data_IF_692475593587
#
_entry.id   IF_692475593587
#
_cell.length_a   1.000
_cell.length_b   1.000
_cell.length_c   1.000
_cell.angle_alpha   90.00
_cell.angle_beta   90.00
_cell.angle_gamma   90.00
#
_symmetry.space_group_name_H-M   'P 1'
#
loop_
_entity.id
_entity.type
_entity.pdbx_description
1 polymer ?
#
# COMPACT_ATOMS: atom_id res chain seq x y z
N UNK A 1 6.14 -17.16 57.51
CA UNK A 1 6.53 -15.71 57.85
C UNK A 1 6.34 -15.24 56.48
N UNK A 2 5.42 -13.80 56.08
CA UNK A 2 5.27 -13.36 54.94
C UNK A 2 6.36 -12.03 55.07
N UNK A 3 7.17 -11.66 54.02
CA UNK A 3 8.15 -10.60 54.10
C UNK A 3 7.63 -10.12 52.56
N UNK A 4 6.67 -9.17 52.56
CA UNK A 4 6.51 -8.24 50.72
C UNK A 4 7.61 -6.88 50.86
N UNK A 5 7.91 -7.12 49.93
CA UNK A 5 9.40 -6.01 49.71
C UNK A 5 8.65 -4.54 48.78
N UNK A 6 8.29 -3.40 49.40
CA UNK A 6 7.52 -2.85 48.34
C UNK A 6 8.40 -1.30 48.02
N UNK A 7 7.23 -0.88 46.53
CA UNK A 7 7.79 -0.25 45.70
C UNK A 7 8.07 1.13 46.50
N UNK A 8 9.27 1.65 46.15
CA UNK A 8 10.02 3.13 46.13
C UNK A 8 11.07 3.27 45.13
N UNK A 9 11.19 3.97 44.27
CA UNK A 9 12.06 5.37 44.38
C UNK A 9 11.53 6.07 42.91
N UNK A 10 10.70 6.75 43.09
CA UNK A 10 10.34 7.87 41.94
C UNK A 10 10.60 9.55 42.54
N UNK A 11 12.23 9.96 42.17
CA UNK A 11 12.47 11.37 42.08
C UNK A 11 13.79 11.99 41.43
N UNK A 12 13.67 12.24 40.48
CA UNK A 12 13.53 13.99 40.21
C UNK A 12 14.96 14.36 39.95
N UNK A 13 15.71 15.05 38.97
CA UNK A 13 16.56 16.04 39.37
C UNK A 13 16.44 16.08 37.19
N UNK A 14 16.15 17.08 36.40
CA UNK A 14 16.17 18.40 36.45
C UNK A 14 17.54 19.57 36.29
N UNK A 15 17.88 20.37 34.99
CA UNK A 15 18.46 21.16 34.39
C UNK A 15 19.62 20.32 34.60
N UNK A 16 20.97 21.34 33.51
CA UNK A 16 20.62 22.69 32.36
C UNK A 16 21.43 22.49 31.09
N UNK A 17 20.86 23.49 30.27
CA UNK A 17 22.02 24.09 29.66
C UNK A 17 23.60 23.66 28.75
N UNK A 18 22.93 23.57 26.87
CA UNK A 18 24.09 24.01 26.43
C UNK A 18 23.50 25.04 25.14
N UNK A 19 23.30 26.34 25.49
CA UNK A 19 22.65 27.08 24.11
C UNK A 19 24.60 27.65 23.39
N UNK A 20 23.75 28.19 22.15
CA UNK A 20 24.80 28.64 21.19
C UNK A 20 25.27 27.74 19.91
N UNK A 21 25.60 28.15 19.10
CA UNK A 21 25.20 28.95 18.23
C UNK A 21 24.64 29.24 16.93
N UNK A 22 24.20 30.16 16.21
CA UNK A 22 24.08 30.83 15.01
C UNK A 22 24.90 30.24 13.90
N UNK A 23 24.96 29.89 12.79
CA UNK A 23 25.34 30.28 11.50
C UNK A 23 24.47 29.95 10.25
N UNK A 24 23.85 31.54 9.70
CA UNK A 24 23.11 31.57 8.80
C UNK A 24 24.41 31.74 7.35
N UNK A 25 24.16 31.11 6.29
CA UNK A 25 24.67 31.18 5.44
C UNK A 25 24.31 30.48 4.17
N UNK A 26 23.16 31.35 3.60
CA UNK A 26 22.45 30.59 2.30
C UNK A 26 23.17 31.28 0.90
N UNK A 27 23.50 30.19 -0.19
CA UNK A 27 23.71 30.26 -1.58
C UNK A 27 23.02 30.10 -2.47
N UNK A 28 22.25 30.76 -3.16
CA UNK A 28 21.67 29.96 -4.32
C UNK A 28 22.19 30.37 -5.58
N UNK A 29 22.81 29.76 -6.65
CA UNK A 29 22.70 30.02 -8.03
C UNK A 29 23.33 28.81 -8.62
N UNK A 30 21.43 28.59 -9.50
CA UNK A 30 21.46 28.44 -11.32
C UNK A 30 22.55 28.24 -11.82
N UNK A 31 22.07 27.07 -12.28
CA UNK A 31 22.15 26.32 -13.62
C UNK A 31 23.64 26.87 -14.52
N UNK A 32 23.94 25.61 -15.32
CA UNK A 32 24.13 25.97 -16.81
C UNK A 32 24.86 24.65 -17.75
N UNK A 33 23.90 23.84 -18.61
CA UNK A 33 25.12 23.74 -19.93
C UNK A 33 26.35 22.41 -19.45
N UNK A 34 26.59 21.53 -20.17
CA UNK A 34 26.21 21.03 -21.68
C UNK A 34 27.25 19.76 -21.96
N UNK A 35 26.78 18.78 -22.83
CA UNK A 35 27.43 18.09 -24.03
C UNK A 35 28.60 17.05 -23.29
N UNK A 36 28.21 16.18 -23.73
CA UNK A 36 28.99 15.28 -24.73
C UNK A 36 28.42 13.23 -25.04
N UNK A 37 27.69 12.97 -25.68
CA UNK A 37 28.61 12.77 -27.00
C UNK A 37 29.55 11.52 -27.05
N UNK A 38 29.32 10.75 -27.36
CA UNK A 38 30.62 9.89 -28.20
C UNK A 38 30.94 8.39 -27.52
N UNK A 39 29.92 7.24 -28.08
CA UNK A 39 30.57 6.23 -28.97
C UNK A 39 31.30 5.56 -28.94
N UNK A 40 31.68 4.44 -28.48
CA UNK A 40 32.90 3.02 -28.91
C UNK A 40 31.99 2.04 -28.41
N UNK A 41 31.52 1.14 -29.19
CA UNK A 41 32.94 0.12 -29.91
C UNK A 41 33.38 -0.45 -29.12
N UNK A 42 33.39 -1.87 -28.79
CA UNK A 42 33.12 -2.82 -28.72
C UNK A 42 34.05 -4.19 -28.62
N UNK A 43 33.65 -5.21 -28.27
CA UNK A 43 34.29 -6.51 -28.77
C UNK A 43 33.74 -8.27 -28.22
N UNK A 44 33.17 -8.87 -28.55
CA UNK A 44 32.52 -9.96 -28.97
C UNK A 44 32.72 -11.03 -28.13
N UNK A 45 32.12 -11.96 -27.78
CA UNK A 45 32.47 -13.04 -27.34
C UNK A 45 31.33 -14.29 -27.27
N UNK A 46 31.20 -14.90 -28.47
CA UNK A 46 30.99 -15.87 -29.37
C UNK A 46 30.93 -17.16 -27.90
N UNK A 47 29.61 -17.80 -27.55
CA UNK A 47 29.16 -19.26 -27.76
C UNK A 47 28.19 -20.00 -28.47
N UNK A 48 28.73 -21.01 -29.28
CA UNK A 48 28.27 -21.66 -30.81
C UNK A 48 27.61 -22.56 -29.99
N UNK A 49 25.69 -22.56 -30.33
CA UNK A 49 25.22 -24.13 -30.18
C UNK A 49 25.21 -25.23 -29.28
N UNK A 50 24.40 -25.88 -29.63
CA UNK A 50 23.72 -26.69 -30.33
C UNK A 50 22.52 -26.78 -30.42
N UNK A 51 21.57 -26.72 -31.60
CA UNK A 51 20.21 -27.04 -31.52
C UNK A 51 19.44 -28.55 -32.03
N UNK A 52 18.76 -29.11 -31.19
CA UNK A 52 18.18 -30.26 -31.67
C UNK A 52 16.35 -29.82 -32.29
N UNK A 53 16.15 -30.43 -33.20
CA UNK A 53 14.98 -29.82 -34.02
C UNK A 53 14.11 -31.35 -33.97
N UNK A 54 12.77 -31.20 -33.62
CA UNK A 54 11.63 -32.08 -34.59
C UNK A 54 10.00 -30.95 -33.71
N UNK A 55 9.22 -31.63 -34.73
CA UNK A 55 8.07 -30.45 -35.39
C UNK A 55 6.95 -30.66 -34.82
N UNK A 56 6.13 -29.51 -35.10
CA UNK A 56 4.37 -29.60 -36.04
C UNK A 56 3.18 -30.46 -34.62
N UNK A 57 2.75 -29.45 -34.20
CA UNK A 57 1.26 -29.85 -34.13
C UNK A 57 0.71 -28.98 -34.47
N UNK A 58 -0.54 -29.14 -34.98
CA UNK A 58 -1.33 -28.50 -36.08
C UNK A 58 -2.12 -27.51 -35.48
N UNK A 59 -2.66 -25.92 -35.65
CA UNK A 59 -3.77 -25.81 -35.20
C UNK A 59 -4.85 -26.28 -35.82
N UNK A 60 -5.72 -26.73 -34.74
CA UNK A 60 -7.48 -27.21 -35.26
C UNK A 60 -8.28 -26.42 -33.79
N UNK A 61 -9.23 -25.73 -34.23
CA UNK A 61 -10.59 -25.69 -33.93
C UNK A 61 -11.03 -25.48 -32.48
N UNK A 62 -10.66 -23.95 -32.63
CA UNK A 62 -12.08 -23.13 -32.03
C UNK A 62 -13.31 -24.00 -31.57
N UNK A 63 -13.36 -23.87 -29.90
CA UNK A 63 -14.38 -23.95 -29.63
C UNK A 63 -14.94 -22.60 -28.38
N UNK A 64 -15.28 -21.73 -29.17
CA UNK A 64 -16.22 -20.42 -28.36
C UNK A 64 -17.51 -21.01 -27.94
N UNK A 65 -17.21 -22.08 -26.49
CA UNK A 65 -18.08 -22.46 -25.95
C UNK A 65 -19.14 -20.68 -24.77
N UNK A 66 -19.72 -20.62 -25.55
CA UNK A 66 -21.00 -20.17 -24.59
C UNK A 66 -20.86 -19.28 -23.62
N UNK A 67 -20.96 -17.68 -23.86
CA UNK A 67 -21.59 -16.36 -23.04
C UNK A 67 -22.60 -16.91 -22.40
N UNK A 68 -22.59 -17.06 -21.03
CA UNK A 68 -23.63 -16.89 -20.81
C UNK A 68 -24.64 -15.35 -20.70
N UNK A 69 -25.46 -15.40 -21.12
CA UNK A 69 -26.22 -13.82 -21.82
C UNK A 69 -26.41 -12.93 -20.40
N UNK A 70 -25.69 -11.86 -21.21
CA UNK A 70 -25.55 -10.76 -21.01
C UNK A 70 -27.71 -9.89 -21.00
N UNK A 71 -28.41 -10.62 -19.49
CA UNK A 71 -29.24 -9.62 -19.52
C UNK A 71 -29.81 -10.18 -18.30
N UNK A 72 -30.72 -9.28 -17.00
CA UNK A 72 -30.83 -7.74 -17.62
C UNK A 72 -30.94 -7.30 -16.30
N UNK A 73 -30.36 -6.04 -15.12
CA UNK A 73 -30.82 -5.83 -14.46
C UNK A 73 -30.52 -4.14 -14.66
N UNK A 74 -31.66 -3.92 -15.52
CA UNK A 74 -32.18 -2.34 -15.69
C UNK A 74 -30.94 -1.07 -15.70
N UNK A 75 -30.54 -1.09 -16.67
CA UNK A 75 -29.77 0.57 -17.08
C UNK A 75 -31.13 1.55 -16.33
N UNK A 76 -31.10 2.41 -15.41
CA UNK A 76 -31.91 3.99 -15.08
C UNK A 76 -30.53 4.31 -14.44
N UNK A 77 -29.92 5.25 -15.48
CA UNK A 77 -29.55 6.59 -14.21
C UNK A 77 -28.57 7.23 -15.82
N UNK A 78 -29.31 8.16 -16.35
CA UNK A 78 -28.51 8.82 -17.60
C UNK A 78 -28.27 10.59 -16.74
N UNK A 79 -27.46 10.27 -15.56
CA UNK A 79 -26.65 11.81 -14.70
C UNK A 79 -25.49 11.37 -14.06
N UNK A 80 -24.68 12.17 -14.12
CA UNK A 80 -23.33 12.49 -13.62
C UNK A 80 -23.85 11.25 -12.61
N UNK A 81 -22.95 9.93 -12.24
CA UNK A 81 -22.98 9.26 -11.46
C UNK A 81 -21.73 9.36 -10.40
N UNK A 82 -21.80 10.17 -8.64
CA UNK A 82 -21.20 10.44 -8.28
C UNK A 82 -20.78 9.29 -7.51
N UNK A 83 -19.76 8.80 -7.40
CA UNK A 83 -19.12 7.59 -6.42
C UNK A 83 -19.58 8.07 -4.77
N UNK A 84 -20.01 6.83 -3.97
CA UNK A 84 -19.97 7.06 -2.91
C UNK A 84 -18.56 6.88 -2.28
N UNK A 85 -18.09 7.43 -0.96
CA UNK A 85 -17.02 7.97 -0.56
C UNK A 85 -16.41 6.36 -0.08
N UNK A 86 -17.34 5.29 -0.16
CA UNK A 86 -17.02 3.66 0.44
C UNK A 86 -16.16 3.22 -0.80
N UNK A 87 -16.93 3.25 -2.35
CA UNK A 87 -16.75 3.45 -3.73
C UNK A 87 -15.59 3.71 -4.17
N UNK A 88 -15.63 4.93 -3.52
CA UNK A 88 -13.69 5.86 -4.01
C UNK A 88 -12.80 5.20 -3.33
N UNK A 89 -13.56 4.50 -1.82
CA UNK A 89 -11.79 4.35 -1.30
C UNK A 89 -11.71 2.79 -2.20
N UNK A 90 -12.64 1.91 -1.75
CA UNK A 90 -12.68 0.66 -2.76
C UNK A 90 -11.64 0.50 -3.63
N UNK A 91 -11.37 2.13 -4.72
CA UNK A 91 -10.33 1.91 -6.07
C UNK A 91 -9.08 2.59 -5.23
N UNK A 92 -9.21 3.28 -4.17
CA UNK A 92 -8.04 3.21 -3.53
C UNK A 92 -7.11 1.98 -3.19
N UNK A 93 -8.36 1.47 -2.34
CA UNK A 93 -7.86 -0.10 -1.61
C UNK A 93 -6.98 -0.72 -3.19
N UNK A 94 -7.76 -0.95 -4.00
CA UNK A 94 -7.18 -1.75 -5.52
C UNK A 94 -5.89 -1.20 -6.16
N UNK A 95 -6.09 0.07 -6.10
CA UNK A 95 -5.06 0.89 -7.00
C UNK A 95 -3.36 0.96 -5.91
N UNK A 96 -3.80 1.06 -4.61
CA UNK A 96 -2.89 0.83 -3.75
C UNK A 96 -2.29 -0.56 -3.81
N UNK A 97 -2.79 -1.68 -4.18
CA UNK A 97 -2.80 -2.93 -3.99
C UNK A 97 -2.79 -3.87 -2.80
N UNK A 98 -3.70 -2.70 -2.09
CA UNK A 98 -3.99 -3.63 -0.49
C UNK A 98 -4.76 -4.64 -0.62
N UNK A 99 -5.70 -4.84 -1.47
CA UNK A 99 -6.61 -6.42 -2.41
C UNK A 99 -5.28 -7.69 -2.41
N UNK A 100 -4.08 -7.25 -2.86
CA UNK A 100 -2.76 -8.45 -2.79
C UNK A 100 -2.66 -9.27 -1.65
N UNK A 101 -2.89 -8.51 -0.36
CA UNK A 101 -2.91 -9.41 0.58
C UNK A 101 -3.95 -9.14 1.33
N UNK A 102 -5.01 -8.42 1.17
CA UNK A 102 -6.29 -7.95 2.13
C UNK A 102 -7.56 -8.09 2.04
N UNK A 103 -7.58 -9.21 0.29
CA UNK A 103 -8.59 -9.18 -0.25
C UNK A 103 -10.08 -10.24 0.44
N UNK A 104 -11.22 -9.11 0.13
CA UNK A 104 -12.11 -9.42 0.81
C UNK A 104 -12.46 -8.70 2.86
N UNK A 105 -10.91 -7.96 3.15
CA UNK A 105 -10.53 -7.48 4.19
C UNK A 105 -10.40 -9.12 5.42
N UNK A 106 -9.43 -9.90 4.34
CA UNK A 106 -8.56 -11.23 5.02
C UNK A 106 -7.11 -10.26 5.36
N UNK A 107 -6.13 -11.29 5.57
CA UNK A 107 -4.54 -11.05 5.72
C UNK A 107 -4.07 -12.25 5.07
N UNK A 108 -3.40 -12.46 3.78
CA UNK A 108 -3.08 -13.49 3.09
C UNK A 108 -1.31 -13.64 3.77
N UNK A 109 -1.03 -12.93 3.93
CA UNK A 109 0.41 -12.90 4.84
C UNK A 109 0.17 -13.32 6.28
N UNK A 110 -0.42 -12.95 7.34
CA UNK A 110 -1.18 -13.06 8.40
C UNK A 110 -2.47 -13.12 9.07
N UNK A 111 -3.07 -14.73 8.68
CA UNK A 111 -4.55 -15.28 8.39
C UNK A 111 -5.13 -14.71 10.20
N UNK A 112 -4.03 -14.71 11.08
CA UNK A 112 -4.50 -14.91 12.01
C UNK A 112 -5.09 -13.05 12.22
N UNK A 113 -4.71 -12.05 11.13
CA UNK A 113 -4.89 -10.39 11.74
C UNK A 113 -5.66 -9.77 10.46
N UNK A 114 -6.75 -10.54 10.30
CA UNK A 114 -7.71 -9.97 9.08
C UNK A 114 -7.66 -8.48 9.48
N UNK A 115 -8.44 -7.53 8.39
CA UNK A 115 -8.65 -5.89 8.51
C UNK A 115 -10.08 -6.08 8.85
N UNK A 116 -10.62 -6.74 9.01
CA UNK A 116 -12.07 -7.19 9.38
C UNK A 116 -12.47 -7.71 10.90
N UNK A 117 -13.37 -8.02 11.36
CA UNK A 117 -14.44 -8.06 12.57
C UNK A 117 -14.22 -7.54 13.57
N UNK A 118 -15.01 -7.79 15.02
CA UNK A 118 -15.05 -7.68 16.04
C UNK A 118 -13.36 -7.43 16.62
N UNK A 119 -12.57 -7.77 16.71
CA UNK A 119 -11.02 -7.81 16.75
C UNK A 119 -10.56 -6.82 16.03
N UNK A 120 -10.60 -6.75 14.87
CA UNK A 120 -9.96 -5.15 13.97
C UNK A 120 -10.48 -4.48 14.52
N UNK A 121 -12.37 -4.01 14.55
CA UNK A 121 -12.65 -3.10 14.97
C UNK A 121 -12.46 -2.77 17.01
N UNK A 122 -12.34 -3.58 17.63
CA UNK A 122 -11.90 -3.19 18.55
C UNK A 122 -10.68 -3.09 18.84
N UNK A 123 -9.66 -3.09 17.86
CA UNK A 123 -7.67 -2.14 17.65
C UNK A 123 -7.77 -1.71 16.89
N UNK A 124 -8.86 -0.88 16.43
CA UNK A 124 -8.55 0.41 15.37
C UNK A 124 -9.95 1.43 15.58
N UNK A 125 -10.31 1.38 16.98
CA UNK A 125 -11.62 1.75 16.96
C UNK A 125 -11.65 3.54 16.78
N UNK A 126 -10.81 4.17 16.74
CA UNK A 126 -10.33 5.46 16.29
C UNK A 126 -9.44 5.26 14.44
N UNK A 127 -10.16 5.83 13.93
CA UNK A 127 -9.73 6.01 12.55
C UNK A 127 -8.27 7.36 12.56
N UNK A 128 -7.67 7.93 13.60
CA UNK A 128 -6.53 8.43 13.30
C UNK A 128 -5.58 7.64 14.00
N UNK A 129 -5.89 6.09 14.39
CA UNK A 129 -4.87 5.49 14.71
C UNK A 129 -5.02 3.95 13.26
N UNK A 130 -6.05 4.12 12.91
CA UNK A 130 -5.84 3.36 11.51
C UNK A 130 -4.89 3.95 10.60
N UNK A 131 -5.44 5.12 10.33
CA UNK A 131 -4.58 6.33 9.72
C UNK A 131 -3.27 6.39 9.08
N UNK A 132 -2.89 6.24 10.63
CA UNK A 132 -1.34 6.24 11.40
C UNK A 132 -0.98 5.10 10.88
N UNK A 133 -1.47 4.14 11.07
CA UNK A 133 -1.06 2.36 10.89
C UNK A 133 -0.77 2.23 9.34
N UNK A 134 -1.93 2.45 8.63
CA UNK A 134 -1.67 2.94 7.02
C UNK A 134 -0.62 3.97 6.87
N UNK A 135 -0.47 4.84 7.21
CA UNK A 135 0.46 5.97 6.76
C UNK A 135 2.33 4.73 7.25
N UNK A 136 2.20 4.34 8.07
CA UNK A 136 3.75 3.76 8.97
C UNK A 136 3.91 2.51 8.20
N UNK A 137 2.88 1.94 7.98
CA UNK A 137 2.96 0.30 7.89
C UNK A 137 3.73 -0.49 8.46
N UNK A 138 3.73 -1.69 7.87
CA UNK A 138 4.91 -3.00 8.88
C UNK A 138 5.81 -3.31 7.75
N UNK A 139 6.71 -2.61 7.64
CA UNK A 139 7.88 -3.01 6.66
C UNK A 139 8.30 -4.38 6.70
N UNK A 140 8.28 -4.28 7.99
CA UNK A 140 9.02 -6.37 8.42
C UNK A 140 7.97 -7.32 8.14
N UNK A 141 6.97 -7.00 8.06
CA UNK A 141 6.14 -7.83 8.10
C UNK A 141 5.67 -7.99 6.65
N UNK A 142 5.75 -7.33 5.53
CA UNK A 142 5.63 -7.53 4.29
C UNK A 142 4.52 -6.37 4.13
N UNK A 143 3.81 -5.22 5.17
CA UNK A 143 2.71 -4.24 4.77
C UNK A 143 4.15 -2.69 4.39
N UNK A 144 3.79 -2.25 3.43
CA UNK A 144 4.64 -1.14 2.74
C UNK A 144 3.69 0.40 3.56
N UNK A 145 4.63 1.14 3.74
CA UNK A 145 4.60 2.61 4.11
C UNK A 145 3.51 3.35 3.06
N UNK A 146 2.20 4.05 3.00
CA UNK A 146 1.75 4.46 2.43
C UNK A 146 1.87 6.59 2.86
N UNK A 147 2.75 6.76 1.86
CA UNK A 147 2.86 8.57 2.14
C UNK A 147 1.50 9.21 1.39
N UNK A 148 1.59 10.48 2.27
CA UNK A 148 0.87 11.70 1.37
C UNK A 148 1.14 11.70 -0.41
N UNK A 149 2.03 11.32 -0.53
CA UNK A 149 2.39 10.96 -2.08
C UNK A 149 1.58 10.07 -2.74
N UNK A 150 1.38 9.18 -2.02
CA UNK A 150 1.15 7.84 -2.52
C UNK A 150 -0.75 7.92 -2.33
N UNK A 151 -0.92 8.31 -1.35
CA UNK A 151 -2.59 8.34 -1.01
C UNK A 151 -2.69 9.69 -0.24
N UNK A 152 -3.37 10.28 -1.11
CA UNK A 152 -3.99 11.95 -0.96
C UNK A 152 -4.40 11.97 1.01
N UNK A 153 -4.69 12.87 1.72
CA UNK A 153 -5.85 12.76 2.52
C UNK A 153 -6.92 12.55 2.60
N UNK A 154 -7.46 12.70 1.26
CA UNK A 154 -8.88 12.92 0.91
C UNK A 154 -9.34 10.81 0.68
N UNK A 155 -7.92 10.63 -0.44
CA UNK A 155 -7.95 9.32 -0.92
C UNK A 155 -7.66 8.49 1.20
N UNK A 156 -7.18 8.60 1.85
CA UNK A 156 -6.99 7.87 2.94
C UNK A 156 -8.30 8.30 3.98
N UNK A 157 -9.32 9.36 3.93
CA UNK A 157 -10.27 9.22 4.44
C UNK A 157 -11.54 8.38 4.15
N UNK A 158 -11.56 8.36 2.41
CA UNK A 158 -12.63 7.66 1.80
C UNK A 158 -11.85 5.60 1.70
N UNK A 159 -10.59 5.56 2.04
CA UNK A 159 -10.20 4.10 1.69
C UNK A 159 -10.35 3.80 3.24
N UNK A 160 -10.56 4.52 4.60
CA UNK A 160 -10.79 4.26 6.03
C UNK A 160 -12.36 3.74 5.98
N UNK A 161 -12.93 4.41 5.43
CA UNK A 161 -14.63 4.13 5.23
C UNK A 161 -15.10 2.83 4.46
N UNK A 162 -14.35 2.46 3.54
CA UNK A 162 -14.28 1.16 2.51
C UNK A 162 -13.50 -0.20 3.88
N UNK A 163 -12.34 0.17 4.42
CA UNK A 163 -12.00 -0.53 5.14
C UNK A 163 -12.93 -0.63 6.43
N UNK A 164 -13.56 0.28 6.79
CA UNK A 164 -14.42 -0.07 8.01
C UNK A 164 -15.97 -0.81 7.25
N UNK A 165 -16.53 -0.58 5.82
CA UNK A 165 -17.35 -1.45 5.57
C UNK A 165 -16.90 -2.91 5.47
N UNK A 166 -16.02 -3.40 5.34
CA UNK A 166 -15.64 -4.85 5.48
C UNK A 166 -16.11 -5.71 6.37
N UNK A 167 -16.65 -5.11 7.42
CA UNK A 167 -16.82 -6.02 8.87
C UNK A 167 -18.72 -5.47 8.76
N UNK A 168 -19.46 -6.35 8.46
CA UNK A 168 -20.86 -6.23 8.37
C UNK A 168 -21.16 -5.97 9.83
N UNK A 169 -21.56 -5.22 10.06
CA UNK A 169 -22.31 -4.72 11.72
C UNK A 169 -23.59 -6.02 12.19
N UNK A 170 -23.25 -6.98 13.12
CA UNK A 170 -23.99 -8.15 13.07
C UNK A 170 -25.61 -7.21 14.12
#
# INVERSE_FOLDING_TARGET
MLQKVSAQQVKTALVAIFAVSLCASGCSEKGAASKNVTTTAGTQSEVTAEAEIVPNAKPEEFQIASRPKSESATAKSTGPVTLTAEARGEKVFRKAYCAGCHAGGNNAMMPDKPIKGEAFTRKYKDDAILEQTIRKGFPEDGMPAFGKDQISESQMKDLILYIRSLTPIK
#
